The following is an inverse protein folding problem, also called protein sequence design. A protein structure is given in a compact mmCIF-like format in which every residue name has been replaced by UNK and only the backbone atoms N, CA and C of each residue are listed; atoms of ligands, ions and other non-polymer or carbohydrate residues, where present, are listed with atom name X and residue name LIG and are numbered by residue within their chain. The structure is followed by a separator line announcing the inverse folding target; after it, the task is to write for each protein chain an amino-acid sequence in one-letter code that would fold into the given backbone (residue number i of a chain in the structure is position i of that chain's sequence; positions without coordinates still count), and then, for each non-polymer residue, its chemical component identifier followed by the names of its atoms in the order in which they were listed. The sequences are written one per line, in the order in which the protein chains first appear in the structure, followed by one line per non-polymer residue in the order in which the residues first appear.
data_IF_303448978517
#
_entry.id   IF_303448978517
#
_cell.length_a   1.000
_cell.length_b   1.000
_cell.length_c   1.000
_cell.angle_alpha   90.00
_cell.angle_beta   90.00
_cell.angle_gamma   90.00
#
_symmetry.space_group_name_H-M   'P 1'
#
loop_
_entity.id
_entity.type
_entity.pdbx_description
1 polymer ?
#
# COMPACT_ATOMS: atom_id res chain seq x y z
N UNK A 1 16.24 -21.66 -12.28
CA UNK A 1 15.79 -21.07 -12.10
C UNK A 1 15.45 -20.76 -11.98
N UNK A 2 15.36 -20.49 -11.37
CA UNK A 2 14.69 -20.24 -11.32
C UNK A 2 14.15 -19.65 -10.95
N UNK A 3 13.55 -19.72 -10.88
CA UNK A 3 13.25 -18.48 -10.11
C UNK A 3 13.04 -18.11 -9.54
N UNK A 4 13.49 -18.26 -9.44
CA UNK A 4 13.67 -16.53 -8.78
C UNK A 4 13.34 -15.87 -9.38
N UNK A 5 12.44 -15.48 -10.56
CA UNK A 5 11.43 -14.86 -10.91
C UNK A 5 10.79 -13.79 -10.17
N UNK A 6 10.18 -14.83 -8.69
CA UNK A 6 9.30 -13.95 -8.00
C UNK A 6 9.98 -13.53 -6.29
N UNK A 7 11.31 -13.28 -7.04
CA UNK A 7 12.26 -12.33 -6.02
C UNK A 7 11.70 -11.23 -5.73
N UNK A 8 11.26 -11.33 -4.04
CA UNK A 8 10.24 -9.88 -3.83
C UNK A 8 11.71 -9.08 -2.60
N UNK A 9 11.27 -7.72 -2.84
CA UNK A 9 12.13 -7.04 -2.48
C UNK A 9 11.66 -6.56 -1.09
N UNK A 10 11.89 -6.50 -0.30
CA UNK A 10 12.34 -5.89 1.50
C UNK A 10 12.07 -4.19 1.66
N UNK A 11 10.64 -4.03 1.84
CA UNK A 11 10.76 -2.35 1.78
C UNK A 11 10.40 -1.88 3.53
N UNK A 12 11.06 -1.17 4.25
CA UNK A 12 11.22 -0.46 4.88
C UNK A 12 10.26 0.74 5.15
N UNK A 13 9.20 0.97 5.39
CA UNK A 13 9.09 2.32 4.91
C UNK A 13 8.56 2.87 7.26
N UNK A 14 9.20 2.25 7.79
CA UNK A 14 8.69 2.44 9.17
C UNK A 14 9.97 2.70 10.22
N UNK A 15 10.29 3.58 10.82
CA UNK A 15 11.35 3.41 11.78
C UNK A 15 10.97 2.78 13.01
N UNK A 16 9.97 2.21 13.02
CA UNK A 16 9.90 1.39 14.40
C UNK A 16 10.01 0.54 14.07
N UNK A 17 9.93 -0.21 13.03
CA UNK A 17 10.12 -1.33 12.17
C UNK A 17 8.82 -2.80 12.47
N UNK A 18 7.99 -2.21 12.90
CA UNK A 18 6.72 -3.55 13.26
C UNK A 18 6.45 -4.05 11.98
N UNK A 19 6.95 -4.00 11.06
CA UNK A 19 6.30 -4.43 10.47
C UNK A 19 7.51 -4.33 8.21
N UNK A 20 7.50 -5.45 7.55
CA UNK A 20 8.12 -5.53 6.44
C UNK A 20 6.85 -5.19 5.19
N UNK A 21 7.58 -4.51 4.62
CA UNK A 21 6.84 -4.74 3.38
C UNK A 21 7.73 -5.18 2.22
N UNK A 22 7.12 -6.98 1.70
CA UNK A 22 7.73 -7.25 0.66
C UNK A 22 6.59 -7.31 -0.91
N UNK A 23 7.34 -6.89 -2.12
CA UNK A 23 6.54 -6.77 -3.24
C UNK A 23 7.68 -6.99 -4.91
N UNK A 24 7.10 -7.67 -5.39
CA UNK A 24 7.92 -7.75 -6.49
C UNK A 24 8.87 -6.68 -7.09
N UNK A 25 10.11 -6.93 -7.58
CA UNK A 25 10.70 -6.12 -8.09
C UNK A 25 10.35 -4.94 -9.57
N UNK A 26 9.43 -5.33 -9.95
CA UNK A 26 8.96 -4.44 -11.04
C UNK A 26 8.07 -3.86 -10.37
N UNK A 27 7.04 -4.05 -9.50
CA UNK A 27 6.41 -2.77 -8.87
C UNK A 27 7.19 -2.18 -7.92
N UNK A 28 8.51 -2.37 -7.27
CA UNK A 28 9.04 -1.37 -6.65
C UNK A 28 9.95 -0.40 -7.95
N UNK A 29 10.16 -1.05 -9.05
CA UNK A 29 10.11 0.19 -10.24
C UNK A 29 9.40 0.90 -10.33
N UNK A 30 8.33 0.77 -10.28
CA UNK A 30 6.67 1.21 -11.03
C UNK A 30 6.59 2.25 -9.93
N UNK A 31 6.66 1.89 -8.64
CA UNK A 31 6.51 2.91 -7.53
C UNK A 31 7.64 3.81 -7.24
N UNK A 32 8.80 3.87 -7.79
CA UNK A 32 10.13 4.45 -7.94
C UNK A 32 10.22 5.28 -8.88
N UNK A 33 9.51 4.85 -10.17
CA UNK A 33 9.43 5.73 -11.46
C UNK A 33 9.17 7.07 -11.55
N UNK A 34 9.17 7.71 -10.37
CA UNK A 34 7.68 8.72 -10.11
C UNK A 34 8.36 10.15 -9.58
N UNK A 35 8.97 11.22 -10.66
CA UNK A 35 9.16 12.23 -10.05
C UNK A 35 8.94 13.54 -9.09
N UNK A 36 7.20 12.92 -8.71
CA UNK A 36 6.39 13.69 -8.22
C UNK A 36 6.84 14.31 -6.64
N UNK A 37 8.13 13.42 -6.52
CA UNK A 37 8.76 13.51 -4.96
C UNK A 37 8.78 15.35 -5.08
N UNK A 38 9.30 15.96 -5.85
CA UNK A 38 9.71 17.39 -5.92
C UNK A 38 8.75 18.57 -6.23
N UNK A 39 7.18 17.70 -6.17
CA UNK A 39 6.20 18.22 -6.11
C UNK A 39 5.51 18.55 -4.53
N UNK A 40 5.97 19.55 -3.86
CA UNK A 40 5.49 19.07 -2.21
C UNK A 40 4.39 19.38 -2.20
N UNK A 41 3.57 19.34 -3.04
CA UNK A 41 1.71 19.46 -2.84
C UNK A 41 1.41 18.64 -3.37
N UNK A 42 1.96 16.89 -3.59
CA UNK A 42 1.41 15.98 -3.76
C UNK A 42 2.43 14.53 -3.60
N UNK A 43 1.67 13.79 -3.27
CA UNK A 43 2.66 12.17 -3.06
C UNK A 43 3.32 11.47 -4.28
N UNK A 44 4.17 11.20 -4.47
CA UNK A 44 5.01 10.25 -5.39
C UNK A 44 4.36 9.11 -5.37
N UNK A 45 4.31 8.12 -6.01
CA UNK A 45 3.84 7.06 -6.09
C UNK A 45 4.15 5.58 -4.74
N UNK A 46 5.50 5.83 -4.09
CA UNK A 46 5.76 5.02 -3.41
C UNK A 46 5.45 6.21 -2.12
N UNK A 47 4.79 7.15 -2.10
CA UNK A 47 4.57 7.95 -1.12
C UNK A 47 2.69 7.67 -0.87
N UNK A 48 2.37 7.40 -1.92
CA UNK A 48 0.63 6.79 -1.58
C UNK A 48 0.66 5.45 -1.55
N UNK A 49 1.40 4.69 -1.51
CA UNK A 49 1.71 3.67 -1.65
C UNK A 49 2.09 3.43 0.04
N UNK A 50 3.36 3.92 0.52
CA UNK A 50 3.28 4.31 2.12
C UNK A 50 2.59 4.56 3.10
N UNK A 51 1.73 5.21 2.18
CA UNK A 51 0.20 5.68 3.16
C UNK A 51 -0.68 4.58 3.35
N UNK A 52 -0.79 3.82 2.24
CA UNK A 52 -1.90 2.67 2.46
C UNK A 52 -1.38 1.70 2.82
N UNK A 53 0.13 1.51 2.73
CA UNK A 53 0.77 0.50 3.95
C UNK A 53 0.60 1.05 5.10
N UNK A 54 0.55 1.80 5.50
CA UNK A 54 0.60 2.41 6.90
C UNK A 54 -1.33 2.49 7.97
N UNK A 55 -2.17 3.35 7.01
CA UNK A 55 -3.55 3.22 6.89
C UNK A 55 -3.78 1.62 7.12
N UNK A 56 -3.15 0.68 6.59
CA UNK A 56 -3.52 -1.13 6.67
C UNK A 56 -3.02 -1.25 8.39
N UNK A 57 -1.69 -1.38 8.60
CA UNK A 57 -1.32 -1.37 10.13
C UNK A 57 -2.01 -0.68 10.57
N UNK A 58 -2.41 0.54 11.22
CA UNK A 58 -2.86 0.62 12.22
C UNK A 58 -4.49 0.09 11.89
N UNK A 59 -4.81 -0.02 11.20
CA UNK A 59 -6.47 -0.80 11.28
C UNK A 59 -6.31 -1.80 11.46
N UNK A 60 -5.30 -2.49 11.08
CA UNK A 60 -4.58 -4.09 11.89
C UNK A 60 -4.73 -3.73 13.41
N UNK A 61 -3.76 -2.69 13.84
CA UNK A 61 -3.94 -2.34 15.61
C UNK A 61 -5.14 -2.54 15.96
N UNK A 62 -5.87 -1.61 15.38
CA UNK A 62 -7.62 -1.75 16.18
C UNK A 62 -8.37 -2.84 15.89
N UNK A 63 -7.86 -3.64 14.93
CA UNK A 63 -8.75 -5.20 14.50
C UNK A 63 -9.97 -4.05 13.78
N UNK A 64 -9.92 -3.87 13.16
CA UNK A 64 -10.58 -3.31 12.03
C UNK A 64 -10.46 -3.12 10.63
N UNK A 65 -11.59 -3.05 10.07
CA UNK A 65 -11.28 -2.96 8.69
C UNK A 65 -10.57 -1.82 7.58
N UNK A 66 -9.63 -2.14 7.11
CA UNK A 66 -9.25 -0.54 6.62
C UNK A 66 -10.31 0.14 5.20
N UNK A 67 -11.13 1.22 6.16
CA UNK A 67 -12.03 1.45 5.08
C UNK A 67 -11.43 3.02 4.27
N UNK A 68 -11.64 2.92 3.08
CA UNK A 68 -10.57 4.21 2.03
C UNK A 68 -12.04 4.61 1.46
N UNK A 69 -11.65 6.20 1.25
CA UNK A 69 -12.55 6.86 0.79
C UNK A 69 -12.07 7.74 -0.49
N UNK A 70 -12.08 7.38 -1.83
CA UNK A 70 -11.44 7.66 -2.75
C UNK A 70 -11.39 9.16 -2.65
N UNK A 71 -12.49 10.05 -2.33
CA UNK A 71 -12.50 11.39 -1.95
C UNK A 71 -11.11 11.98 -1.41
N UNK A 72 -10.97 11.30 -0.10
CA UNK A 72 -10.85 11.37 0.91
C UNK A 72 -8.51 11.32 0.47
N UNK A 73 -8.49 9.94 -0.09
CA UNK A 73 -7.16 9.64 -0.90
C UNK A 73 -6.80 11.09 -1.46
N UNK A 74 -7.24 11.04 -2.27
CA UNK A 74 -7.24 12.29 -3.60
C UNK A 74 -6.63 13.72 -2.80
N UNK A 75 -7.92 13.77 -1.55
CA UNK A 75 -7.30 14.81 -1.32
C UNK A 75 -5.82 15.20 -0.24
N UNK A 76 -5.77 13.53 0.51
CA UNK A 76 -4.37 13.40 0.88
C UNK A 76 -2.88 13.80 0.19
N UNK A 77 -3.25 12.64 -0.60
CA UNK A 77 -2.06 12.91 -1.74
C UNK A 77 -2.13 13.70 -2.66
N UNK A 78 -3.19 15.02 -2.66
CA UNK A 78 -2.90 15.71 -3.86
C UNK A 78 -3.27 15.01 -5.73
N UNK A 79 -3.54 14.24 -5.27
CA UNK A 79 -3.88 13.84 -6.69
C UNK A 79 -5.55 13.36 -7.32
N UNK A 80 -5.61 13.69 -8.47
CA UNK A 80 -6.96 13.62 -8.75
C UNK A 80 -7.95 12.07 -8.57
N UNK A 81 -8.96 11.97 -8.18
CA UNK A 81 -9.85 11.07 -8.11
C UNK A 81 -9.58 9.95 -8.81
N UNK A 82 -9.55 10.01 -9.98
CA UNK A 82 -9.50 9.30 -11.51
C UNK A 82 -7.85 8.08 -10.88
N UNK A 83 -7.14 9.34 -10.53
CA UNK A 83 -5.54 8.87 -10.59
C UNK A 83 -5.09 7.89 -9.08
N UNK A 84 -6.16 7.79 -8.32
CA UNK A 84 -6.25 7.68 -7.08
C UNK A 84 -6.57 6.19 -7.84
N UNK A 85 -7.92 5.94 -8.04
CA UNK A 85 -8.79 5.13 -8.56
C UNK A 85 -8.33 4.01 -9.41
N UNK A 86 -7.15 4.42 -10.39
CA UNK A 86 -6.29 3.73 -11.32
C UNK A 86 -5.40 3.46 -10.94
N UNK A 87 -4.83 3.89 -9.61
CA UNK A 87 -3.40 3.55 -8.40
C UNK A 87 -3.98 2.08 -7.72
N UNK A 88 -5.09 2.02 -7.33
CA UNK A 88 -5.93 1.45 -6.51
C UNK A 88 -5.63 0.12 -6.99
N UNK A 89 -6.34 0.27 -8.55
CA UNK A 89 -6.69 -0.75 -9.36
C UNK A 89 -5.64 -1.29 -10.25
N UNK A 90 -4.38 -0.29 -10.04
CA UNK A 90 -2.95 -1.29 -10.50
C UNK A 90 -2.36 -2.16 -9.60
N UNK A 91 -2.48 -1.97 -8.34
CA UNK A 91 -1.81 -2.51 -7.23
C UNK A 91 -2.84 -3.92 -7.10
N UNK A 92 -4.26 -3.63 -7.47
CA UNK A 92 -5.31 -4.60 -7.26
C UNK A 92 -4.72 -5.80 -8.64
N UNK A 93 -4.52 -5.23 -9.31
CA UNK A 93 -4.22 -6.22 -10.60
C UNK A 93 -2.96 -6.84 -10.56
N UNK A 94 -2.03 -6.47 -9.69
CA UNK A 94 -0.75 -6.44 -9.30
C UNK A 94 -0.93 -7.42 -8.15
N UNK A 95 -1.78 -7.77 -7.93
CA UNK A 95 -2.22 -8.48 -6.41
C UNK A 95 -1.14 -8.44 -5.03
N UNK A 96 -1.43 -7.30 -4.68
CA UNK A 96 -0.51 -6.82 -3.83
C UNK A 96 -1.96 -6.63 -2.90
N UNK A 97 -3.14 -6.06 -3.09
CA UNK A 97 -3.82 -5.75 -2.33
C UNK A 97 -5.38 -6.14 -2.83
N UNK A 98 -6.32 -6.17 -1.37
CA UNK A 98 -7.67 -6.73 -2.40
C UNK A 98 -8.70 -5.77 -1.99
N UNK A 99 -10.19 -5.43 -2.95
CA UNK A 99 -10.62 -4.30 -2.66
C UNK A 99 -12.00 -4.82 -2.62
N UNK A 100 -12.90 -4.74 -1.74
CA UNK A 100 -13.80 -4.98 -1.63
C UNK A 100 -15.16 -3.57 -1.63
N UNK A 101 -16.25 -4.12 -2.47
CA UNK A 101 -16.63 -2.71 -2.20
C UNK A 101 -18.01 -2.39 -1.43
N UNK A 102 -18.28 -1.69 -0.45
CA UNK A 102 -19.51 -1.96 0.21
C UNK A 102 -19.98 -0.27 -0.05
N UNK A 103 -21.21 -0.09 0.31
CA UNK A 103 -22.50 1.02 0.07
C UNK A 103 -21.38 2.12 -0.41
N UNK A 104 -20.58 3.30 0.07
CA UNK A 104 -20.01 4.43 -0.05
C UNK A 104 -18.98 4.14 0.25
N UNK A 105 -18.31 3.04 0.27
CA UNK A 105 -16.82 2.93 0.38
C UNK A 105 -15.92 2.21 0.12
N UNK A 106 -14.71 1.58 0.17
CA UNK A 106 -13.84 0.50 -0.37
C UNK A 106 -12.87 -0.18 0.99
N UNK A 107 -13.14 -1.41 0.84
CA UNK A 107 -12.12 -1.79 2.24
C UNK A 107 -11.25 -2.61 1.53
N UNK A 108 -10.02 -2.03 2.08
CA UNK A 108 -8.72 -2.62 1.36
C UNK A 108 -7.69 -3.62 1.79
N UNK A 109 -7.81 -4.31 1.58
CA UNK A 109 -6.90 -5.52 2.37
C UNK A 109 -5.58 -5.87 1.53
N UNK A 110 -4.48 -5.18 2.19
CA UNK A 110 -3.35 -5.71 1.75
C UNK A 110 -2.82 -7.06 1.98
N UNK A 111 -2.23 -8.00 0.83
CA UNK A 111 -2.06 -9.23 0.77
C UNK A 111 -1.17 -9.55 2.36
N UNK A 112 -1.49 -10.96 3.07
CA UNK A 112 -0.30 -11.27 4.12
C UNK A 112 0.86 -11.15 3.72
N UNK A 113 1.07 -11.25 2.45
CA UNK A 113 2.28 -11.91 2.18
C UNK A 113 3.26 -10.45 1.95
N UNK A 114 2.45 -9.91 1.86
CA UNK A 114 2.98 -8.15 1.47
C UNK A 114 3.15 -7.45 2.24
N UNK A 115 2.39 -7.68 3.43
CA UNK A 115 3.17 -6.68 4.57
C UNK A 115 2.96 -7.76 5.93
N UNK A 116 4.25 -7.69 6.49
CA UNK A 116 4.77 -8.89 7.39
C UNK A 116 5.24 -8.78 8.63
N UNK A 117 4.64 -9.36 9.37
CA UNK A 117 5.02 -8.96 10.63
C UNK A 117 5.92 -9.43 11.24
N UNK A 118 6.91 -8.79 12.07
CA UNK A 118 8.29 -9.45 12.78
C UNK A 118 7.33 -10.66 13.86
N UNK A 119 8.13 -11.84 14.00
CA UNK A 119 7.88 -12.81 15.06
C UNK A 119 7.57 -12.22 16.36
N UNK A 120 6.98 -12.46 17.30
CA UNK A 120 6.41 -11.71 18.26
C UNK A 120 6.01 -10.58 18.84
N UNK A 121 5.66 -10.22 17.21
CA UNK A 121 5.40 -8.41 17.31
C UNK A 121 3.91 -8.59 16.53
N UNK A 122 3.07 -9.68 17.40
CA UNK A 122 2.06 -9.88 16.62
C UNK A 122 0.83 -9.27 17.10
N UNK A 123 -0.14 -8.31 15.90
CA UNK A 123 -0.69 -7.41 15.44
C UNK A 123 -2.15 -8.48 15.59
N UNK A 124 -3.21 -8.54 16.80
CA UNK A 124 -4.44 -9.09 16.50
C UNK A 124 -4.98 -8.67 15.42
N UNK A 125 -5.79 -8.94 14.94
CA UNK A 125 -6.47 -8.38 14.25
C UNK A 125 -7.15 -9.18 12.97
#
# INVERSE_FOLDING_TARGET
MANNTNIENIVTFSENKNYHVMIPFDLLEFLSDDYSYKNKSRFSRLQAFQNLVERYYTSCRKQEDMAVNIERLSKSWGWSRPSVMRFVQFLEAKEVLDVFNVVTSKIVRLRKEVVVFPPGRVVKG
#
